data_IF_875468169918
#
_entry.id   IF_875468169918
#
_cell.length_a   1.000
_cell.length_b   1.000
_cell.length_c   1.000
_cell.angle_alpha   90.00
_cell.angle_beta   90.00
_cell.angle_gamma   90.00
#
_symmetry.space_group_name_H-M   'P 1'
#
loop_
_entity.id
_entity.type
_entity.pdbx_description
1 polymer ?
#
# COMPACT_ATOMS: atom_id res chain seq x y z
N UNK A 1 -17.04 19.73 -20.24
CA UNK A 1 -16.32 18.38 -20.60
C UNK A 1 -15.92 17.59 -19.33
N UNK A 2 -16.49 17.53 -18.10
CA UNK A 2 -15.66 16.05 -17.22
C UNK A 2 -14.70 15.12 -18.02
N UNK A 3 -13.41 15.61 -17.99
CA UNK A 3 -12.38 14.82 -18.53
C UNK A 3 -12.84 13.47 -18.07
N UNK A 4 -13.21 12.40 -18.60
CA UNK A 4 -12.43 11.14 -18.82
C UNK A 4 -12.30 10.22 -18.08
N UNK A 5 -13.10 10.41 -16.58
CA UNK A 5 -12.18 9.73 -15.76
C UNK A 5 -12.88 7.97 -15.92
N UNK A 6 -13.39 7.66 -16.52
CA UNK A 6 -13.52 5.94 -17.23
C UNK A 6 -11.96 5.70 -18.43
N UNK A 7 -11.66 6.73 -19.03
CA UNK A 7 -10.22 6.22 -19.48
C UNK A 7 -8.85 6.38 -18.77
N UNK A 8 -9.17 7.64 -17.69
CA UNK A 8 -8.05 6.96 -16.43
C UNK A 8 -8.07 5.99 -16.04
N UNK A 9 -9.45 5.24 -15.63
CA UNK A 9 -9.04 4.06 -15.00
C UNK A 9 -8.90 3.01 -15.64
N UNK A 10 -9.03 2.88 -17.27
CA UNK A 10 -8.46 1.58 -17.93
C UNK A 10 -7.20 1.62 -18.03
N UNK A 11 -6.65 3.41 -18.38
CA UNK A 11 -4.76 3.35 -18.73
C UNK A 11 -4.41 2.79 -17.26
N UNK A 12 -4.75 3.03 -15.74
CA UNK A 12 -4.63 2.73 -14.48
C UNK A 12 -4.57 1.18 -14.30
N UNK A 13 -5.21 0.50 -15.12
CA UNK A 13 -5.36 -1.08 -14.38
C UNK A 13 -4.19 -1.45 -15.88
N UNK A 14 -4.74 -1.08 -16.69
CA UNK A 14 -3.61 -1.40 -17.92
C UNK A 14 -2.21 -1.20 -17.77
N UNK A 15 -1.61 -0.06 -16.32
CA UNK A 15 -0.51 0.19 -16.08
C UNK A 15 -0.25 -0.50 -15.03
N UNK A 16 -0.91 -0.91 -14.22
CA UNK A 16 -0.50 -1.85 -13.47
C UNK A 16 0.51 -2.68 -13.40
N UNK A 17 1.56 -3.29 -12.64
CA UNK A 17 1.90 -4.49 -12.76
C UNK A 17 1.82 -5.52 -11.62
N UNK A 18 1.45 -6.54 -11.79
CA UNK A 18 1.05 -7.33 -10.52
C UNK A 18 2.14 -8.65 -10.56
N UNK A 19 2.70 -9.01 -9.51
CA UNK A 19 4.02 -10.00 -9.34
C UNK A 19 3.51 -10.79 -7.92
N UNK A 20 3.21 -11.61 -7.85
CA UNK A 20 2.58 -12.80 -7.11
C UNK A 20 4.15 -13.35 -6.28
N UNK A 21 4.07 -13.37 -4.98
CA UNK A 21 5.05 -13.64 -4.06
C UNK A 21 5.49 -16.01 -4.42
N UNK A 22 6.09 -16.03 -3.73
CA UNK A 22 6.24 -17.42 -3.42
C UNK A 22 5.14 -18.72 -3.58
N UNK A 23 4.34 -17.99 -3.41
CA UNK A 23 2.81 -18.86 -2.95
C UNK A 23 1.36 -17.80 -3.62
N UNK A 24 0.42 -18.93 -4.31
CA UNK A 24 -0.57 -18.32 -4.87
C UNK A 24 -1.21 -17.30 -3.74
N UNK A 25 -1.81 -16.15 -4.08
CA UNK A 25 -2.43 -14.96 -2.99
C UNK A 25 -3.74 -15.23 -3.17
N UNK A 26 -4.21 -15.19 -1.63
CA UNK A 26 -5.46 -15.62 -1.64
C UNK A 26 -5.89 -13.64 -1.45
N UNK A 27 -7.26 -13.77 -2.60
CA UNK A 27 -7.89 -12.20 -2.40
C UNK A 27 -8.18 -11.72 -0.91
N UNK A 28 -8.27 -10.70 -0.47
CA UNK A 28 -8.88 -10.22 0.89
C UNK A 28 -10.46 -9.92 1.08
N UNK A 29 -11.09 -10.67 1.44
CA UNK A 29 -12.59 -10.70 2.38
C UNK A 29 -13.25 -10.14 3.19
N UNK A 30 -12.09 -9.78 4.36
CA UNK A 30 -11.79 -8.76 5.74
C UNK A 30 -11.26 -7.77 5.10
N UNK A 31 -11.61 -6.72 6.35
CA UNK A 31 -10.81 -5.62 6.48
C UNK A 31 -9.37 -5.58 6.88
N UNK A 32 -8.22 -4.93 5.62
CA UNK A 32 -6.80 -5.13 6.28
C UNK A 32 -6.58 -3.85 7.09
N UNK A 33 -5.42 -4.00 7.59
CA UNK A 33 -4.73 -2.95 8.60
C UNK A 33 -3.60 -2.07 7.16
N UNK A 34 -3.58 -1.18 6.72
CA UNK A 34 -3.05 -0.34 6.16
C UNK A 34 -1.63 0.45 6.36
N UNK A 35 -0.64 0.01 6.41
CA UNK A 35 0.80 0.25 6.25
C UNK A 35 1.18 1.73 5.58
N UNK A 36 0.99 2.92 5.54
CA UNK A 36 1.23 3.92 4.64
C UNK A 36 2.87 4.54 4.98
N UNK A 37 4.00 3.66 4.66
CA UNK A 37 5.22 4.62 4.66
C UNK A 37 5.28 5.97 3.66
N UNK A 38 5.55 7.07 4.34
CA UNK A 38 5.17 8.29 3.71
C UNK A 38 6.62 9.06 4.19
N UNK A 39 7.15 9.10 2.60
CA UNK A 39 8.63 10.11 2.72
C UNK A 39 8.74 11.61 3.09
N UNK A 40 7.61 12.31 3.33
CA UNK A 40 7.09 13.76 3.88
C UNK A 40 6.10 13.51 5.32
N UNK A 41 6.69 13.86 6.12
CA UNK A 41 6.15 13.91 7.31
C UNK A 41 4.88 14.15 7.49
N UNK A 42 3.87 13.96 7.46
CA UNK A 42 2.56 14.32 7.94
C UNK A 42 2.38 15.19 8.94
N UNK A 43 2.81 16.25 9.41
CA UNK A 43 2.45 17.22 10.77
C UNK A 43 1.08 17.93 10.44
N UNK A 44 0.06 17.35 10.11
CA UNK A 44 -1.40 17.67 10.09
C UNK A 44 -2.14 16.60 10.09
N UNK A 45 -2.44 16.24 11.68
CA UNK A 45 -3.80 15.62 11.75
C UNK A 45 -5.01 16.59 11.45
N UNK A 46 -5.54 16.35 10.51
CA UNK A 46 -7.20 16.52 10.06
C UNK A 46 -7.06 16.70 8.43
N UNK A 47 -8.06 16.21 7.72
CA UNK A 47 -8.22 16.19 6.38
C UNK A 47 -7.35 16.03 5.23
N UNK A 48 -6.72 14.82 5.71
CA UNK A 48 -5.56 14.35 4.33
C UNK A 48 -6.42 14.11 3.27
N UNK A 49 -6.02 14.13 2.48
CA UNK A 49 -6.58 13.89 1.10
C UNK A 49 -6.47 12.62 0.91
N UNK A 50 -7.18 11.54 1.00
CA UNK A 50 -6.96 10.18 1.45
C UNK A 50 -5.93 9.64 -0.16
N UNK A 51 -4.64 9.68 0.10
CA UNK A 51 -3.92 9.46 -1.05
C UNK A 51 -3.95 7.77 -0.63
N UNK A 52 -2.88 7.16 -1.89
CA UNK A 52 -3.18 6.12 -1.69
C UNK A 52 -4.30 4.75 -2.19
N UNK A 53 -3.90 3.67 -1.42
CA UNK A 53 -5.56 2.66 -1.61
C UNK A 53 -6.73 2.71 -0.16
N UNK A 54 -6.31 3.76 0.63
CA UNK A 54 -6.94 3.49 1.86
C UNK A 54 -8.43 4.20 1.79
N UNK A 55 -8.90 5.01 0.97
CA UNK A 55 -10.06 5.01 0.68
C UNK A 55 -11.27 4.15 -0.05
N UNK A 56 -10.28 3.54 -0.86
CA UNK A 56 -10.82 2.39 -1.94
C UNK A 56 -11.13 0.69 -1.16
N UNK A 57 -10.07 0.78 -0.05
CA UNK A 57 -10.01 -0.28 0.23
C UNK A 57 -11.15 -0.22 1.62
N UNK A 58 -11.46 1.04 2.37
CA UNK A 58 -12.33 1.04 3.02
C UNK A 58 -13.93 0.84 2.26
N UNK A 59 -13.82 1.49 1.49
CA UNK A 59 -15.45 1.68 0.39
C UNK A 59 -15.73 -0.03 0.23
N UNK A 60 -14.55 -0.78 -0.37
CA UNK A 60 -14.91 -2.17 -0.44
C UNK A 60 -14.91 -3.57 0.52
N UNK A 61 -14.06 -2.73 2.13
CA UNK A 61 -14.13 -3.77 2.92
C UNK A 61 -14.20 -2.76 4.43
N UNK A 62 -15.36 -2.45 4.69
CA UNK A 62 -15.24 -1.64 5.50
C UNK A 62 -15.10 -1.77 7.01
N UNK A 63 -14.23 -1.21 7.44
CA UNK A 63 -13.63 -0.74 8.73
C UNK A 63 -12.01 -1.25 8.52
N UNK A 64 -11.61 -1.19 7.17
CA UNK A 64 -10.07 -1.34 7.12
C UNK A 64 -9.74 0.02 7.63
N UNK A 65 -8.48 -0.17 8.20
CA UNK A 65 -7.61 0.84 9.50
C UNK A 65 -6.62 1.35 8.75
N UNK A 66 -6.07 2.71 8.85
CA UNK A 66 -4.90 3.19 8.26
C UNK A 66 -3.86 4.15 9.61
N UNK A 67 -2.94 3.42 9.40
CA UNK A 67 -1.38 4.01 9.79
C UNK A 67 -0.90 4.63 9.42
N UNK A 68 0.24 5.56 9.25
CA UNK A 68 0.62 6.66 8.76
C UNK A 68 2.59 6.33 9.51
N UNK A 69 3.21 6.07 8.83
CA UNK A 69 4.88 6.12 9.03
C UNK A 69 6.16 6.78 8.47
N UNK A 70 6.20 7.31 8.66
CA UNK A 70 7.71 8.73 8.55
C UNK A 70 8.73 8.50 8.85
N UNK A 71 10.04 9.16 8.04
CA UNK A 71 11.51 8.95 8.12
C UNK A 71 11.26 9.24 10.01
N UNK A 72 10.63 10.27 10.17
CA UNK A 72 10.90 11.08 11.75
C UNK A 72 10.78 9.55 12.29
N UNK A 73 9.67 8.39 12.42
CA UNK A 73 9.44 7.38 13.05
C UNK A 73 10.40 6.53 13.15
N UNK A 74 11.23 6.62 12.00
CA UNK A 74 11.98 5.97 11.74
C UNK A 74 13.23 5.77 12.45
N UNK A 75 13.48 7.26 12.91
CA UNK A 75 14.92 7.63 13.49
C UNK A 75 14.70 7.60 14.97
N UNK A 76 13.27 7.50 15.58
CA UNK A 76 12.50 7.65 16.71
C UNK A 76 12.47 6.04 17.32
N UNK A 77 14.13 5.39 17.49
CA UNK A 77 13.70 4.36 17.71
C UNK A 77 13.95 3.10 16.71
N UNK A 78 14.30 3.38 15.65
CA UNK A 78 14.59 2.53 14.54
C UNK A 78 13.44 2.23 14.13
N UNK A 79 13.96 1.86 12.94
CA UNK A 79 12.98 0.26 11.58
C UNK A 79 12.29 -0.65 13.18
N UNK A 80 13.10 -1.28 13.58
CA UNK A 80 12.49 -2.29 15.12
C UNK A 80 10.66 -1.58 15.64
N UNK A 81 11.32 -0.11 16.37
CA UNK A 81 10.48 -0.01 16.84
C UNK A 81 8.89 0.63 15.97
N UNK A 82 9.54 1.26 15.04
CA UNK A 82 8.40 1.48 13.92
C UNK A 82 7.57 0.12 13.56
N UNK A 83 8.11 -1.26 13.20
CA UNK A 83 7.65 -2.21 12.73
C UNK A 83 6.63 -2.49 14.23
N UNK A 84 7.22 -2.63 15.18
CA UNK A 84 6.18 -2.93 16.30
C UNK A 84 4.88 -2.22 16.57
N UNK A 85 5.20 -1.12 16.34
CA UNK A 85 3.75 -0.18 16.12
C UNK A 85 2.88 -0.94 15.18
N UNK A 86 3.35 -0.99 13.70
CA UNK A 86 2.96 -1.42 12.60
C UNK A 86 1.69 -3.03 13.38
N UNK A 87 2.86 -3.58 13.91
CA UNK A 87 2.77 -5.07 14.33
C UNK A 87 1.20 -4.93 15.26
N UNK A 88 1.41 -4.05 15.98
CA UNK A 88 0.50 -3.80 17.29
C UNK A 88 -0.88 -3.30 16.94
N UNK A 89 -0.39 -2.36 16.00
CA UNK A 89 -1.65 -1.46 15.34
C UNK A 89 -2.86 -2.73 14.66
N UNK A 90 -1.83 -3.34 13.46
CA UNK A 90 -2.22 -4.40 12.79
C UNK A 90 -3.17 -5.57 13.58
N UNK A 91 -2.89 -5.87 14.63
CA UNK A 91 -3.00 -6.55 15.30
C UNK A 91 -3.23 -8.41 14.18
N UNK A 92 -4.38 -9.05 14.55
CA UNK A 92 -4.34 -10.53 13.44
C UNK A 92 -4.52 -9.68 12.50
N UNK A 93 -4.89 -8.81 11.62
CA UNK A 93 -5.35 -8.44 10.38
C UNK A 93 -4.14 -8.55 9.27
N UNK A 94 -4.93 -9.24 7.92
CA UNK A 94 -3.60 -8.93 7.27
C UNK A 94 -3.34 -7.18 6.91
N UNK A 95 -1.61 -7.56 6.83
CA UNK A 95 -1.29 -5.85 6.04
C UNK A 95 -1.06 -5.87 4.57
N UNK A 96 -1.45 -4.58 4.55
CA UNK A 96 -1.00 -3.87 2.87
C UNK A 96 -0.07 -2.91 3.33
N UNK A 97 1.46 -2.79 2.96
CA UNK A 97 1.87 -2.03 3.06
C UNK A 97 2.34 -0.95 1.91
N UNK A 98 1.43 0.52 2.16
CA UNK A 98 1.65 1.01 0.82
C UNK A 98 3.22 1.98 0.63
N UNK A 99 3.57 2.16 -0.19
CA UNK A 99 5.24 2.26 0.12
C UNK A 99 4.93 3.42 -1.51
N UNK A 100 6.39 4.49 -1.35
CA UNK A 100 6.42 5.22 -1.94
C UNK A 100 7.38 5.33 -2.66
N UNK A 101 7.89 5.48 -3.65
CA UNK A 101 9.63 5.51 -4.36
C UNK A 101 10.58 5.05 -3.55
N UNK A 102 10.02 3.77 -3.36
CA UNK A 102 11.04 3.34 -1.98
C UNK A 102 12.71 3.18 -2.12
N UNK A 103 12.90 3.14 -3.53
CA UNK A 103 14.10 3.24 -3.80
C UNK A 103 15.42 4.62 -3.90
N UNK A 104 14.25 5.28 -3.20
CA UNK A 104 14.97 7.12 -3.11
C UNK A 104 15.41 6.89 -1.73
N UNK A 105 14.86 5.75 -0.74
CA UNK A 105 14.57 5.91 0.41
C UNK A 105 14.66 4.59 1.59
N UNK A 106 16.02 4.53 1.69
CA UNK A 106 16.74 3.26 2.21
C UNK A 106 16.12 3.10 3.34
N UNK A 107 15.37 3.97 4.39
CA UNK A 107 14.67 3.52 5.43
C UNK A 107 13.50 3.12 5.16
N UNK A 108 12.62 3.24 4.06
CA UNK A 108 11.53 1.97 3.70
C UNK A 108 11.57 1.33 2.85
N UNK A 109 12.89 0.97 2.33
CA UNK A 109 13.14 -1.09 1.98
C UNK A 109 13.77 -1.53 3.58
N UNK A 110 13.98 -0.53 4.30
CA UNK A 110 14.53 -1.37 5.63
C UNK A 110 13.22 -1.53 6.59
N UNK A 111 12.77 -0.83 6.77
CA UNK A 111 11.13 -1.22 6.73
C UNK A 111 10.05 -2.27 6.41
N UNK A 112 10.49 -2.44 4.97
CA UNK A 112 9.70 -3.38 4.68
C UNK A 112 10.37 -4.45 4.33
N UNK A 113 11.64 -4.84 4.34
CA UNK A 113 12.20 -5.84 4.25
C UNK A 113 11.64 -6.75 6.05
N UNK A 114 11.89 -5.73 7.39
CA UNK A 114 12.11 -5.71 8.67
C UNK A 114 10.44 -6.42 8.32
N UNK A 115 9.46 -5.97 7.91
CA UNK A 115 7.93 -6.40 7.93
C UNK A 115 7.80 -7.48 7.70
N UNK A 116 8.08 -7.68 6.73
CA UNK A 116 7.80 -8.87 5.59
C UNK A 116 8.84 -10.37 6.26
N UNK A 117 10.07 -10.02 6.62
CA UNK A 117 10.52 -11.03 7.28
C UNK A 117 9.48 -11.35 8.82
N UNK A 118 8.39 -11.32 9.23
CA UNK A 118 7.19 -11.37 10.25
C UNK A 118 5.89 -11.54 9.48
N UNK A 119 5.50 -10.41 9.11
CA UNK A 119 4.28 -11.12 8.02
C UNK A 119 4.56 -10.91 6.63
N UNK A 120 5.07 -12.34 6.04
CA UNK A 120 5.32 -13.12 4.68
C UNK A 120 4.37 -12.55 3.73
N UNK A 121 2.67 -12.93 4.62
CA UNK A 121 1.49 -12.48 3.84
C UNK A 121 1.14 -11.37 3.56
N UNK A 122 1.80 -10.62 3.87
CA UNK A 122 1.58 -8.50 3.38
C UNK A 122 1.65 -8.85 2.10
N UNK A 123 0.65 -7.65 1.70
CA UNK A 123 0.99 -7.08 0.46
C UNK A 123 1.21 -5.79 -0.15
N UNK A 124 2.15 -5.46 -0.74
CA UNK A 124 3.03 -4.75 -0.67
C UNK A 124 2.63 -3.62 -2.25
N UNK A 125 1.74 -2.56 -2.08
CA UNK A 125 1.74 -1.47 -2.84
C UNK A 125 2.47 -0.17 -3.19
N UNK A 126 3.12 -0.60 -4.41
CA UNK A 126 4.81 0.54 -4.71
C UNK A 126 4.02 1.80 -5.88
N UNK A 127 3.68 3.30 -5.47
CA UNK A 127 3.43 4.25 -6.16
C UNK A 127 4.52 4.51 -5.69
N UNK A 128 4.13 5.87 -6.91
CA UNK A 128 4.87 6.95 -7.91
C UNK A 128 6.01 5.95 -8.79
N UNK A 129 7.52 6.02 -8.56
CA UNK A 129 8.53 5.93 -9.92
C UNK A 129 8.66 3.49 -9.21
N UNK A 130 8.25 3.03 -10.03
CA UNK A 130 8.61 2.00 -9.32
C UNK A 130 9.85 1.81 -9.40
N UNK A 131 11.10 1.10 -8.57
CA UNK A 131 12.60 0.86 -8.59
C UNK A 131 12.99 0.00 -7.52
N UNK A 132 12.16 -0.34 -6.56
CA UNK A 132 12.18 -1.60 -5.87
C UNK A 132 11.98 -3.22 -6.50
N UNK A 133 12.71 -4.32 -6.25
CA UNK A 133 13.12 -5.69 -6.54
C UNK A 133 11.19 -5.88 -5.55
N UNK A 134 10.12 -6.46 -6.79
CA UNK A 134 9.22 -7.19 -6.07
C UNK A 134 8.84 -7.91 -4.20
N UNK A 135 8.49 -7.52 -3.80
CA UNK A 135 8.43 -8.51 -2.31
C UNK A 135 6.93 -9.02 -1.86
N UNK A 136 7.32 -9.82 -0.75
CA UNK A 136 5.38 -10.01 -0.11
C UNK A 136 5.09 -10.87 -1.08
N UNK A 137 3.46 -11.36 -0.59
CA UNK A 137 2.76 -12.17 -1.01
C UNK A 137 2.49 -11.67 -2.30
N UNK A 138 1.71 -10.42 -2.09
CA UNK A 138 1.67 -9.69 -3.65
C UNK A 138 2.03 -8.65 -3.75
N UNK A 139 2.82 -8.19 -4.61
CA UNK A 139 3.55 -6.45 -5.43
C UNK A 139 2.81 -5.75 -6.07
N UNK A 140 2.35 -5.09 -5.95
CA UNK A 140 1.62 -4.07 -7.00
C UNK A 140 2.33 -3.02 -7.51
N UNK A 141 2.87 -2.34 -8.56
CA UNK A 141 3.29 -1.36 -9.05
C UNK A 141 2.71 -0.48 -9.45
N UNK A 142 1.76 0.66 -9.20
CA UNK A 142 0.64 1.21 -9.49
C UNK A 142 1.51 2.48 -10.90
N UNK A 143 2.43 3.03 -10.98
CA UNK A 143 3.01 3.56 -12.06
C UNK A 143 2.40 4.81 -11.69
N UNK A 144 2.27 5.12 -10.51
CA UNK A 144 1.14 6.91 -10.52
C UNK A 144 0.21 7.13 -9.17
N UNK A 145 0.75 7.58 -8.67
CA UNK A 145 0.13 8.39 -6.91
C UNK A 145 -1.15 8.72 -6.97
N UNK A 146 -1.85 8.77 -8.47
CA UNK A 146 -3.46 9.61 -8.26
C UNK A 146 -4.51 8.41 -7.49
N UNK A 147 -5.51 8.69 -7.00
CA UNK A 147 -6.24 7.80 -6.75
C UNK A 147 -7.00 6.89 -7.83
N UNK A 148 -7.15 7.25 -8.54
CA UNK A 148 -7.80 5.71 -9.92
C UNK A 148 -6.88 4.77 -9.62
N UNK A 149 -5.13 5.02 -10.07
CA UNK A 149 -3.65 4.16 -9.33
C UNK A 149 -4.55 3.25 -8.19
N UNK A 150 -5.10 3.82 -6.83
CA UNK A 150 -5.49 3.40 -5.64
C UNK A 150 -6.37 2.40 -6.04
N UNK A 151 -7.44 2.78 -6.89
CA UNK A 151 -8.89 1.92 -6.97
C UNK A 151 -7.82 1.00 -7.84
N UNK A 152 -6.87 1.15 -8.99
CA UNK A 152 -7.03 -0.80 -9.70
C UNK A 152 -6.27 -1.62 -8.83
N UNK A 153 -5.50 -1.02 -8.11
CA UNK A 153 -4.67 -1.62 -6.54
C UNK A 153 -5.79 -2.41 -5.90
N UNK A 154 -6.56 -1.68 -5.12
CA UNK A 154 -7.30 -2.53 -4.82
C UNK A 154 -9.12 -3.44 -5.17
N UNK A 155 -8.95 -2.75 -6.88
CA UNK A 155 -9.58 -4.17 -7.26
C UNK A 155 -8.75 -5.51 -7.15
N UNK A 156 -7.70 -5.61 -7.23
CA UNK A 156 -6.74 -6.68 -7.69
C UNK A 156 -6.68 -7.40 -6.02
N UNK A 157 -6.42 -6.52 -5.13
CA UNK A 157 -6.38 -6.78 -3.56
C UNK A 157 -7.75 -7.77 -3.22
N UNK A 158 -8.77 -7.57 -3.80
CA UNK A 158 -9.80 -7.77 -3.42
C UNK A 158 -10.40 -8.84 -4.21
N UNK A 159 -9.88 -9.30 -5.04
CA UNK A 159 -9.97 -10.48 -6.39
C UNK A 159 -11.32 -9.84 -7.12
N UNK A 160 -11.74 -8.39 -7.42
CA UNK A 160 -12.54 -7.89 -8.35
C UNK A 160 -11.60 -7.70 -9.39
N UNK A 161 -12.42 -8.95 -10.37
CA UNK A 161 -11.68 -8.39 -11.89
C UNK A 161 -11.74 -7.18 -12.64
N UNK A 162 -10.59 -6.58 -12.87
CA UNK A 162 -10.41 -5.60 -13.89
C UNK A 162 -11.90 -5.35 -15.18
N UNK A 163 -12.90 -5.20 -14.49
CA UNK A 163 -14.44 -5.49 -15.65
C UNK A 163 -14.32 -4.94 -16.90
N UNK A 164 -14.00 -5.56 -18.18
CA UNK A 164 -14.36 -4.96 -18.89
C UNK A 164 -14.95 -3.90 -19.19
#
# INVERSE_FOLDING_TARGET
AEPDRGIGLVAARRALRVTAGGSPYEPLTTPPYIAAFTPVANIAVGDETPWGIAAELERLLPGTVTGSYGRAEAGAGGVPAMIGNVLGEASDRRIVAVVRDVHRHAWMGDALDALLAVRPDTVVVEMGVPGAPPAGALHLATHGAARICGRAAAEVITGRGTGS
#
